data_IF_788726217788
#
_entry.id   IF_788726217788
#
_cell.length_a   1.000
_cell.length_b   1.000
_cell.length_c   1.000
_cell.angle_alpha   90.00
_cell.angle_beta   90.00
_cell.angle_gamma   90.00
#
_symmetry.space_group_name_H-M   'P 1'
#
loop_
_entity.id
_entity.type
_entity.pdbx_description
1 polymer ?
#
# COMPACT_ATOMS: atom_id res chain seq x y z
N UNK A 1 15.79 19.72 -18.75
CA UNK A 1 16.14 21.08 -18.79
C UNK A 1 16.03 20.79 -20.22
N UNK A 2 16.13 20.37 -21.22
CA UNK A 2 16.26 20.85 -22.42
C UNK A 2 15.24 20.47 -23.26
N UNK A 3 14.11 19.53 -23.54
CA UNK A 3 13.11 19.37 -24.36
C UNK A 3 11.57 19.91 -23.87
N UNK A 4 11.65 20.82 -22.71
CA UNK A 4 10.51 21.48 -22.57
C UNK A 4 10.42 22.95 -22.76
N UNK A 5 9.72 23.01 -24.07
CA UNK A 5 9.09 24.89 -23.81
C UNK A 5 8.49 25.19 -22.87
N UNK A 6 7.95 26.24 -22.68
CA UNK A 6 7.12 27.19 -21.82
C UNK A 6 5.45 26.24 -21.66
N UNK A 7 5.30 25.81 -22.09
CA UNK A 7 4.02 25.02 -22.16
C UNK A 7 3.78 23.57 -22.15
N UNK A 8 5.08 22.67 -21.98
CA UNK A 8 4.85 21.27 -20.94
C UNK A 8 5.08 20.21 -22.58
N UNK A 9 5.07 20.89 -24.11
CA UNK A 9 4.95 20.57 -24.70
C UNK A 9 6.55 19.61 -25.61
N UNK A 10 6.97 18.56 -25.71
CA UNK A 10 7.92 18.19 -26.35
C UNK A 10 8.53 18.37 -27.71
N UNK A 11 8.96 19.09 -27.98
CA UNK A 11 9.04 19.71 -29.60
C UNK A 11 10.18 18.40 -30.28
N UNK A 12 9.51 17.46 -30.63
CA UNK A 12 9.87 16.32 -31.42
C UNK A 12 10.58 16.88 -32.74
N UNK A 13 10.71 17.65 -33.16
CA UNK A 13 11.23 18.07 -34.76
C UNK A 13 13.09 18.58 -34.30
N UNK A 14 13.49 18.44 -32.70
CA UNK A 14 14.61 18.39 -32.57
C UNK A 14 15.26 17.09 -32.30
N UNK A 15 14.68 15.94 -32.34
CA UNK A 15 14.92 14.54 -32.05
C UNK A 15 16.25 13.96 -32.88
N UNK A 16 16.18 14.56 -34.17
CA UNK A 16 17.31 14.29 -35.37
C UNK A 16 18.75 13.78 -34.61
N UNK A 17 19.29 14.74 -33.36
CA UNK A 17 20.71 14.56 -32.77
C UNK A 17 21.03 13.92 -31.88
N UNK A 18 20.33 13.23 -31.12
CA UNK A 18 20.25 12.76 -30.05
C UNK A 18 21.11 11.12 -30.17
N UNK A 19 22.14 10.94 -29.63
CA UNK A 19 22.65 9.58 -29.23
C UNK A 19 21.61 8.62 -28.75
N UNK A 20 21.48 7.07 -29.99
CA UNK A 20 20.48 6.04 -29.27
C UNK A 20 21.23 5.57 -28.35
N UNK A 21 20.83 4.91 -27.34
CA UNK A 21 21.53 4.14 -26.70
C UNK A 21 20.33 2.84 -25.89
N UNK A 22 20.43 2.00 -26.03
CA UNK A 22 19.85 0.70 -26.10
C UNK A 22 20.07 0.35 -24.39
N UNK A 23 19.22 0.23 -23.66
CA UNK A 23 19.35 -0.47 -22.50
C UNK A 23 18.31 -1.32 -21.91
N UNK A 24 18.99 -2.07 -21.22
CA UNK A 24 17.86 -3.51 -20.59
C UNK A 24 17.29 -2.92 -19.60
N UNK A 25 16.25 -3.34 -19.22
CA UNK A 25 15.70 -3.57 -17.70
C UNK A 25 15.23 -4.63 -17.40
N UNK A 26 15.05 -5.27 -15.97
CA UNK A 26 14.25 -6.17 -15.46
C UNK A 26 12.72 -6.06 -15.09
N UNK A 27 11.27 -6.78 -15.25
CA UNK A 27 10.64 -6.14 -14.42
C UNK A 27 10.57 -6.52 -12.77
N UNK A 28 11.43 -7.23 -12.60
CA UNK A 28 12.04 -7.82 -11.05
C UNK A 28 12.35 -6.69 -10.60
N UNK A 29 13.48 -6.16 -11.18
CA UNK A 29 14.40 -5.11 -10.58
C UNK A 29 14.59 -3.42 -11.03
N UNK A 30 12.98 -3.16 -11.89
CA UNK A 30 13.08 -2.27 -12.55
C UNK A 30 13.59 -0.86 -11.89
N UNK A 31 12.99 -1.05 -10.65
CA UNK A 31 13.75 0.38 -10.06
C UNK A 31 15.33 0.12 -9.79
N UNK A 32 16.05 -0.71 -9.30
CA UNK A 32 17.27 -0.76 -9.19
C UNK A 32 18.00 -0.45 -10.51
N UNK A 33 17.50 -0.71 -11.79
CA UNK A 33 18.44 -0.94 -12.82
C UNK A 33 18.56 0.89 -13.82
N UNK A 34 17.05 0.98 -13.61
CA UNK A 34 16.60 2.49 -13.62
C UNK A 34 17.52 3.45 -13.01
N UNK A 35 18.32 3.44 -11.72
CA UNK A 35 18.80 4.10 -10.94
C UNK A 35 20.12 3.69 -11.28
N UNK A 36 20.78 2.86 -11.74
CA UNK A 36 21.66 2.45 -12.25
C UNK A 36 22.39 3.47 -13.66
N UNK A 37 21.23 2.67 -14.78
CA UNK A 37 21.14 3.41 -15.79
C UNK A 37 21.49 4.73 -15.58
N UNK A 38 20.71 6.01 -14.63
CA UNK A 38 20.64 7.43 -14.33
C UNK A 38 21.86 7.92 -13.42
N UNK A 39 22.74 7.14 -12.74
CA UNK A 39 23.82 7.39 -12.58
C UNK A 39 25.13 7.65 -13.51
N UNK A 40 25.04 7.23 -14.86
CA UNK A 40 25.61 7.75 -15.92
C UNK A 40 24.71 9.13 -16.29
N UNK A 41 25.92 10.31 -16.23
CA UNK A 41 25.32 11.47 -16.56
C UNK A 41 24.80 11.52 -18.48
N UNK A 42 25.39 10.99 -18.70
CA UNK A 42 25.80 10.88 -20.52
C UNK A 42 24.38 10.37 -21.05
N UNK A 43 23.45 9.38 -19.99
CA UNK A 43 21.84 9.01 -20.14
C UNK A 43 21.18 9.86 -20.66
N UNK A 44 21.34 11.35 -19.79
CA UNK A 44 20.34 11.98 -19.94
C UNK A 44 20.48 13.01 -21.63
N UNK A 45 21.70 12.68 -21.89
CA UNK A 45 22.18 13.18 -23.42
C UNK A 45 21.56 12.28 -24.72
N UNK A 46 21.09 10.86 -24.45
CA UNK A 46 20.56 10.10 -25.17
C UNK A 46 19.09 10.13 -25.05
N UNK A 47 18.53 9.30 -26.83
CA UNK A 47 17.38 8.81 -26.53
C UNK A 47 17.71 7.29 -25.88
N UNK A 48 16.73 6.67 -24.99
CA UNK A 48 16.88 5.95 -24.58
C UNK A 48 15.90 4.25 -25.58
N UNK A 49 16.74 3.18 -25.90
CA UNK A 49 15.29 2.21 -26.25
C UNK A 49 16.00 0.70 -25.50
N UNK A 50 14.20 0.75 -24.80
CA UNK A 50 14.73 -0.67 -23.84
C UNK A 50 14.02 -1.56 -24.26
N UNK A 51 14.73 -2.71 -23.66
CA UNK A 51 14.46 -4.01 -23.78
C UNK A 51 14.01 -4.32 -22.35
N UNK A 52 13.04 -5.07 -22.17
CA UNK A 52 12.21 -5.64 -20.81
C UNK A 52 12.14 -6.72 -21.31
N UNK A 53 12.98 -7.25 -19.92
CA UNK A 53 12.99 -8.63 -19.52
C UNK A 53 11.83 -9.06 -18.67
N UNK A 54 10.92 -10.09 -18.71
CA UNK A 54 9.68 -10.30 -18.21
C UNK A 54 10.16 -11.35 -16.90
N UNK A 55 8.93 -11.11 -16.13
CA UNK A 55 9.37 -11.91 -14.99
C UNK A 55 9.50 -13.91 -14.92
N UNK A 56 9.30 -14.02 -15.99
CA UNK A 56 9.72 -15.44 -16.06
C UNK A 56 11.35 -15.46 -16.57
N UNK A 57 12.54 -14.23 -16.89
CA UNK A 57 13.38 -13.93 -17.49
C UNK A 57 13.28 -13.79 -19.25
N UNK A 58 12.30 -14.19 -19.83
CA UNK A 58 12.50 -14.01 -21.12
C UNK A 58 12.52 -12.49 -21.71
N UNK A 59 12.87 -11.84 -22.54
CA UNK A 59 12.45 -10.74 -23.17
C UNK A 59 11.40 -10.55 -24.02
N UNK A 60 10.52 -9.59 -23.16
CA UNK A 60 9.23 -8.88 -23.85
C UNK A 60 9.43 -8.41 -25.49
N UNK A 61 8.02 -9.03 -26.55
CA UNK A 61 8.59 -8.80 -27.54
C UNK A 61 7.83 -6.78 -27.99
N UNK A 62 7.61 -6.32 -27.17
CA UNK A 62 7.56 -4.84 -26.88
C UNK A 62 8.65 -3.82 -27.56
N UNK A 63 8.94 -2.82 -28.51
CA UNK A 63 9.58 -1.89 -28.73
C UNK A 63 9.00 -0.74 -28.77
N UNK A 64 9.85 0.38 -28.75
CA UNK A 64 9.35 1.77 -29.09
C UNK A 64 8.89 2.54 -27.77
N UNK A 65 8.57 4.07 -28.30
CA UNK A 65 7.80 4.66 -27.13
C UNK A 65 6.47 4.18 -26.48
N UNK A 66 6.22 3.40 -27.04
CA UNK A 66 4.97 2.80 -25.75
C UNK A 66 5.46 1.68 -24.82
N UNK A 67 6.86 1.27 -25.27
CA UNK A 67 8.06 0.51 -23.51
C UNK A 67 8.49 1.57 -22.75
N UNK A 68 8.86 2.27 -23.71
CA UNK A 68 9.41 3.60 -22.74
C UNK A 68 8.75 4.28 -21.80
N UNK A 69 7.76 4.37 -22.23
CA UNK A 69 6.24 5.30 -21.12
C UNK A 69 6.02 3.94 -20.10
N UNK A 70 5.62 3.10 -20.87
CA UNK A 70 5.71 1.55 -19.67
C UNK A 70 6.83 1.70 -18.62
N UNK A 71 7.94 1.52 -19.33
CA UNK A 71 9.34 1.36 -18.30
C UNK A 71 9.59 2.48 -17.26
N UNK A 72 8.61 4.16 -17.75
CA UNK A 72 9.51 5.47 -16.50
C UNK A 72 8.27 5.40 -15.44
N UNK A 73 6.81 5.39 -16.32
CA UNK A 73 5.48 5.09 -15.52
C UNK A 73 5.80 4.11 -14.31
N UNK A 74 6.51 2.92 -14.72
CA UNK A 74 6.12 1.59 -13.71
C UNK A 74 7.93 2.37 -12.73
N UNK A 75 8.56 2.62 -13.36
CA UNK A 75 9.81 3.15 -12.21
C UNK A 75 9.24 4.20 -11.35
N UNK A 76 8.71 5.12 -11.86
CA UNK A 76 8.31 6.11 -11.13
C UNK A 76 7.57 6.14 -9.91
N UNK A 77 6.00 5.11 -10.36
CA UNK A 77 5.38 4.86 -9.32
C UNK A 77 6.09 3.86 -8.21
N UNK A 78 6.61 2.81 -8.92
CA UNK A 78 8.05 1.97 -7.41
C UNK A 78 8.74 2.73 -6.57
N UNK A 79 9.35 3.84 -7.69
CA UNK A 79 9.88 4.99 -6.44
C UNK A 79 9.39 5.90 -5.94
N UNK A 80 8.71 6.50 -5.70
CA UNK A 80 7.45 7.48 -5.29
C UNK A 80 6.52 6.65 -4.22
N UNK A 81 6.50 5.25 -4.38
CA UNK A 81 5.99 4.77 -3.27
C UNK A 81 6.62 3.83 -1.96
N UNK A 82 8.18 3.97 -2.80
CA UNK A 82 9.06 3.60 -2.13
C UNK A 82 9.60 4.29 -1.06
N UNK A 83 9.29 5.85 -0.91
CA UNK A 83 9.59 7.21 -0.13
C UNK A 83 8.40 7.05 0.45
N UNK A 84 9.08 7.48 1.90
CA UNK A 84 8.14 8.15 3.01
C UNK A 84 7.30 9.72 2.44
N UNK A 85 5.83 9.43 2.82
CA UNK A 85 5.43 10.84 2.75
C UNK A 85 6.38 11.87 3.25
N UNK A 86 6.25 12.05 4.13
CA UNK A 86 7.32 12.73 5.09
C UNK A 86 8.69 13.10 4.54
N UNK A 87 9.13 12.46 4.08
CA UNK A 87 10.71 12.65 3.29
C UNK A 87 10.31 13.14 2.05
N UNK A 88 9.85 13.45 1.72
CA UNK A 88 9.21 14.20 0.42
C UNK A 88 8.58 15.44 1.04
N UNK A 89 7.93 15.69 1.65
CA UNK A 89 7.80 16.17 2.51
C UNK A 89 8.59 17.57 2.81
N UNK A 90 9.39 16.82 3.58
CA UNK A 90 10.75 17.61 3.85
C UNK A 90 11.14 17.99 3.24
N UNK A 91 11.49 17.42 1.86
CA UNK A 91 12.76 17.93 0.54
C UNK A 91 11.93 19.64 0.30
N UNK A 92 10.25 19.49 0.19
CA UNK A 92 9.76 20.63 -0.97
C UNK A 92 9.69 21.56 0.54
N UNK A 93 9.00 21.23 1.47
CA UNK A 93 8.14 22.61 2.41
C UNK A 93 9.17 22.15 3.62
N UNK A 94 10.02 21.90 4.20
CA UNK A 94 11.27 22.13 5.08
C UNK A 94 10.41 21.00 6.40
N UNK A 95 11.28 20.90 7.76
CA UNK A 95 10.96 19.81 8.87
C UNK A 95 9.73 20.75 9.32
N UNK A 96 9.58 21.97 9.61
CA UNK A 96 8.99 23.13 10.42
C UNK A 96 7.07 23.26 9.69
N UNK A 97 7.23 22.71 8.96
CA UNK A 97 6.05 22.53 8.31
C UNK A 97 5.47 21.02 8.81
N UNK A 98 5.55 20.20 8.76
CA UNK A 98 5.64 18.80 9.62
C UNK A 98 4.88 18.73 10.89
N UNK A 99 3.33 18.25 10.76
CA UNK A 99 3.20 18.10 12.38
C UNK A 99 3.46 16.90 12.94
N UNK A 100 3.37 16.64 14.43
CA UNK A 100 3.57 15.48 15.07
C UNK A 100 2.30 14.34 14.65
N UNK A 101 1.75 14.58 14.20
CA UNK A 101 0.69 13.18 13.69
C UNK A 101 0.97 12.72 12.00
N UNK A 102 2.09 13.45 11.23
CA UNK A 102 2.54 13.11 10.23
C UNK A 102 3.31 12.60 10.59
N UNK A 103 4.47 12.72 11.30
CA UNK A 103 5.42 12.18 11.35
C UNK A 103 5.05 10.53 12.53
N UNK A 104 4.14 10.90 13.10
CA UNK A 104 3.67 9.42 14.00
C UNK A 104 3.16 8.22 12.85
N UNK A 105 2.25 9.16 11.97
CA UNK A 105 1.43 8.12 10.53
C UNK A 105 2.62 7.79 9.57
N UNK A 106 3.89 8.24 9.27
CA UNK A 106 4.80 7.86 8.58
C UNK A 106 5.69 6.84 9.15
N UNK A 107 5.71 6.93 10.60
CA UNK A 107 6.54 6.25 11.55
C UNK A 107 5.77 4.64 11.47
N UNK A 108 4.24 5.06 11.83
CA UNK A 108 3.60 3.42 12.00
C UNK A 108 3.67 3.02 10.23
N UNK A 109 3.78 3.03 9.40
CA UNK A 109 3.99 2.71 7.74
C UNK A 109 5.33 2.31 7.62
N UNK A 110 6.38 2.88 8.47
CA UNK A 110 7.76 2.56 8.38
C UNK A 110 8.22 1.15 8.99
N UNK A 111 7.90 0.71 10.45
CA UNK A 111 8.21 0.14 11.14
C UNK A 111 7.24 -1.13 10.32
N UNK A 112 7.41 -2.39 11.05
CA UNK A 112 7.16 -3.96 10.50
C UNK A 112 6.16 -3.61 11.01
N UNK A 113 4.95 -4.94 10.13
CA UNK A 113 3.79 -5.10 10.84
C UNK A 113 3.60 -5.38 11.93
N UNK A 114 4.44 -6.43 12.32
CA UNK A 114 4.16 -6.95 13.86
C UNK A 114 4.47 -5.99 15.04
N UNK A 115 5.59 -4.65 14.66
CA UNK A 115 5.93 -3.63 15.44
C UNK A 115 4.65 -2.57 15.40
N UNK A 116 4.33 -2.42 14.24
CA UNK A 116 2.94 -1.35 13.87
C UNK A 116 1.69 -1.84 14.60
N UNK A 117 1.39 -3.29 14.90
CA UNK A 117 0.12 -4.03 16.13
C UNK A 117 0.91 -3.18 17.34
N UNK A 118 1.93 -3.89 17.94
CA UNK A 118 2.50 -3.36 19.05
C UNK A 118 2.06 -1.50 19.20
N UNK A 119 2.86 -1.11 18.06
CA UNK A 119 2.69 0.51 18.50
C UNK A 119 0.93 1.05 18.78
N UNK A 120 0.57 0.61 17.76
CA UNK A 120 -1.25 0.89 17.73
C UNK A 120 -2.25 0.32 19.17
N UNK A 121 -1.76 -0.69 19.85
CA UNK A 121 -1.85 -1.19 20.73
C UNK A 121 -1.79 -0.21 22.06
N UNK A 122 -0.37 0.02 21.97
CA UNK A 122 0.17 1.02 23.22
C UNK A 122 -0.41 2.17 22.77
N UNK A 123 -0.66 2.91 21.49
CA UNK A 123 -1.09 4.47 21.64
C UNK A 123 -2.76 4.02 22.00
N UNK A 124 -3.30 3.05 21.92
CA UNK A 124 -4.92 3.32 22.24
C UNK A 124 -5.15 2.79 23.42
N UNK A 125 -3.76 2.39 24.47
CA UNK A 125 -3.80 1.96 25.44
C UNK A 125 -4.75 0.48 25.81
N UNK A 126 -4.29 -0.12 24.82
CA UNK A 126 -4.50 -1.93 24.89
C UNK A 126 -3.38 -2.42 25.50
N UNK A 127 -2.32 -1.95 25.48
CA UNK A 127 -0.98 -2.50 25.92
C UNK A 127 -0.41 -1.39 27.04
N UNK A 128 0.55 -2.00 27.81
CA UNK A 128 1.09 -1.03 28.89
C UNK A 128 2.76 -0.49 28.14
N UNK A 129 2.68 0.90 28.76
CA UNK A 129 3.95 1.29 28.22
C UNK A 129 5.41 0.47 28.76
N UNK A 130 5.52 -0.50 29.32
CA UNK A 130 5.66 -1.16 30.21
C UNK A 130 5.92 -2.57 29.83
N UNK A 131 5.17 -3.06 28.68
CA UNK A 131 4.93 -4.19 28.38
C UNK A 131 5.92 -5.05 27.66
N UNK A 132 6.48 -6.01 28.04
CA UNK A 132 7.27 -6.74 26.92
C UNK A 132 7.48 -6.11 25.47
N UNK A 133 6.56 -6.67 24.69
CA UNK A 133 6.36 -6.01 23.39
C UNK A 133 6.63 -4.60 22.98
N UNK A 134 6.60 -3.72 23.49
CA UNK A 134 6.63 -2.58 23.91
C UNK A 134 7.94 -2.06 23.87
N UNK A 135 8.71 -2.47 24.79
CA UNK A 135 10.04 -2.27 25.08
C UNK A 135 10.93 -3.11 24.55
N UNK A 136 10.90 -3.93 23.74
CA UNK A 136 11.03 -4.94 22.60
C UNK A 136 10.99 -4.04 21.07
N UNK A 137 10.05 -3.11 20.75
CA UNK A 137 9.84 -2.39 19.80
C UNK A 137 11.23 -1.10 20.21
N UNK A 138 11.11 -0.56 21.28
CA UNK A 138 11.94 0.63 21.51
C UNK A 138 13.21 0.24 21.26
N UNK A 139 13.27 -0.85 21.68
CA UNK A 139 14.50 -1.53 22.03
C UNK A 139 15.45 -1.59 20.43
N UNK A 140 14.78 -1.87 19.74
CA UNK A 140 14.71 -1.82 18.23
C UNK A 140 15.18 -0.65 17.64
N UNK A 141 14.77 0.63 18.11
CA UNK A 141 15.20 1.60 18.02
C UNK A 141 16.47 2.35 18.47
N UNK A 142 16.90 1.56 19.75
CA UNK A 142 18.30 2.01 20.40
C UNK A 142 17.35 2.93 21.11
N UNK A 143 16.17 3.10 21.84
CA UNK A 143 15.81 3.85 22.66
C UNK A 143 15.84 3.06 23.90
N UNK A 144 16.52 3.90 25.13
CA UNK A 144 17.59 4.04 26.69
C UNK A 144 16.12 4.28 27.82
N UNK A 145 15.30 5.72 26.96
CA UNK A 145 14.29 6.07 27.61
C UNK A 145 13.53 5.18 28.80
N UNK A 146 13.25 4.96 29.88
CA UNK A 146 11.90 4.10 30.42
C UNK A 146 10.92 4.63 29.64
N UNK A 147 9.78 3.67 29.14
CA UNK A 147 8.74 4.23 28.86
C UNK A 147 7.11 3.97 30.15
N UNK A 148 6.78 5.29 30.26
CA UNK A 148 5.72 5.41 31.23
C UNK A 148 4.98 6.06 30.42
N UNK A 149 3.01 6.07 31.23
CA UNK A 149 1.89 6.75 30.38
C UNK A 149 1.74 7.95 30.05
N UNK A 150 2.49 8.60 30.89
CA UNK A 150 2.92 9.98 30.80
C UNK A 150 3.98 10.48 29.43
N UNK A 151 5.07 9.86 28.99
CA UNK A 151 5.78 9.96 28.27
C UNK A 151 6.43 9.34 26.84
N UNK A 152 5.14 8.40 26.72
CA UNK A 152 5.18 7.16 25.32
C UNK A 152 4.63 8.00 24.39
N UNK A 153 4.06 8.52 24.09
CA UNK A 153 3.63 9.40 23.00
C UNK A 153 4.26 10.60 22.67
N UNK A 154 5.15 10.64 23.48
CA UNK A 154 6.51 11.38 23.55
C UNK A 154 7.53 11.08 22.84
N UNK A 155 8.10 9.78 23.63
CA UNK A 155 9.14 8.78 22.71
C UNK A 155 8.91 8.48 21.62
N UNK A 156 7.44 7.91 21.56
CA UNK A 156 7.23 7.46 19.89
C UNK A 156 7.45 8.56 18.51
N UNK A 157 7.26 10.19 18.87
CA UNK A 157 7.87 10.94 18.23
C UNK A 157 8.40 11.37 18.05
N UNK A 158 9.76 11.45 19.41
CA UNK A 158 11.49 11.43 19.15
C UNK A 158 11.61 10.21 18.25
N UNK A 159 11.14 9.05 18.17
CA UNK A 159 11.59 7.81 17.70
C UNK A 159 11.28 7.95 15.81
N UNK A 160 9.87 8.58 15.67
CA UNK A 160 9.07 9.05 14.09
C UNK A 160 10.35 9.84 13.89
N UNK A 161 10.65 11.76 14.78
CA UNK A 161 11.95 12.43 13.98
C UNK A 161 12.92 11.86 14.09
N UNK A 162 14.01 10.76 14.42
CA UNK A 162 15.01 10.34 14.13
C UNK A 162 15.17 9.90 13.11
N UNK A 163 13.96 8.49 12.81
CA UNK A 163 14.53 7.74 12.18
C UNK A 163 13.66 8.65 10.86
N UNK A 164 12.73 8.85 10.45
CA UNK A 164 12.53 9.81 9.02
C UNK A 164 12.87 11.13 8.78
N UNK A 165 13.57 12.32 9.69
CA UNK A 165 14.40 13.42 9.27
C UNK A 165 15.37 13.12 9.86
N UNK A 166 16.01 12.59 10.84
CA UNK A 166 16.99 13.34 11.29
C UNK A 166 18.47 12.57 10.45
N UNK A 167 18.01 10.84 11.06
CA UNK A 167 18.79 10.00 9.69
C UNK A 167 18.63 9.94 8.62
N UNK A 168 17.87 10.77 7.49
CA UNK A 168 17.97 10.89 5.61
C UNK A 168 18.32 12.18 6.21
N UNK A 169 19.00 13.17 7.08
CA UNK A 169 18.82 14.54 6.67
C UNK A 169 20.07 14.93 5.47
N UNK A 170 21.11 14.07 5.73
CA UNK A 170 22.03 14.57 4.60
C UNK A 170 21.33 14.40 3.65
N UNK A 171 20.40 13.05 2.80
CA UNK A 171 19.67 12.97 1.41
C UNK A 171 18.43 14.10 1.26
N UNK A 172 18.31 14.39 2.30
CA UNK A 172 17.23 15.75 2.06
C UNK A 172 18.28 16.98 1.84
N UNK A 173 19.21 17.26 2.62
CA UNK A 173 20.20 18.50 2.18
C UNK A 173 20.35 18.28 0.43
N UNK A 174 20.72 16.84 0.23
CA UNK A 174 21.04 16.81 -1.38
C UNK A 174 20.32 16.96 -2.06
N UNK A 175 18.73 16.41 -2.06
CA UNK A 175 17.86 16.28 -3.02
C UNK A 175 17.12 17.60 -3.25
N UNK A 176 16.93 18.82 -1.83
CA UNK A 176 16.02 19.48 -1.67
C UNK A 176 16.34 20.84 -3.29
N UNK A 177 17.45 20.79 -3.17
CA UNK A 177 17.88 21.80 -4.64
C UNK A 177 17.20 21.13 -5.86
N UNK A 178 17.37 19.89 -6.10
CA UNK A 178 16.91 19.36 -7.37
C UNK A 178 15.39 19.57 -7.39
N UNK A 179 14.40 19.06 -6.11
CA UNK A 179 13.19 18.23 -6.14
C UNK A 179 12.51 20.11 -5.86
N UNK A 180 13.23 21.02 -5.39
CA UNK A 180 12.07 22.11 -5.41
C UNK A 180 10.84 22.45 -6.70
N UNK A 181 11.46 22.54 -7.71
CA UNK A 181 11.29 22.26 -9.09
C UNK A 181 9.74 21.68 -8.98
N UNK A 182 9.87 20.99 -8.54
CA UNK A 182 8.12 19.98 -8.33
C UNK A 182 7.37 20.70 -8.19
N UNK A 183 7.42 21.86 -6.76
CA UNK A 183 6.33 22.90 -6.73
C UNK A 183 5.47 23.76 -7.58
N UNK A 184 6.27 23.49 -8.97
CA UNK A 184 5.63 24.01 -10.18
C UNK A 184 4.20 23.08 -10.64
N UNK A 185 4.05 21.84 -9.95
CA UNK A 185 3.50 20.85 -10.44
C UNK A 185 2.22 21.31 -9.48
N UNK A 186 1.09 20.95 -9.60
CA UNK A 186 -0.08 20.64 -9.01
C UNK A 186 -0.10 20.05 -7.43
N UNK A 187 0.46 18.55 -7.60
CA UNK A 187 0.76 17.79 -6.79
C UNK A 187 1.89 18.07 -5.24
N UNK A 188 2.60 19.05 -5.91
CA UNK A 188 3.27 19.23 -4.92
C UNK A 188 3.12 20.66 -4.36
N UNK A 189 2.31 21.40 -4.54
CA UNK A 189 2.54 22.88 -4.20
C UNK A 189 1.77 22.81 -2.95
N UNK A 190 1.07 21.67 -2.02
CA UNK A 190 0.97 21.79 -0.40
C UNK A 190 0.88 20.17 0.14
N UNK A 191 1.78 20.57 1.76
CA UNK A 191 1.35 18.81 1.81
C UNK A 191 0.17 18.19 1.71
N UNK A 192 -0.82 18.65 1.86
CA UNK A 192 -2.11 18.38 1.94
C UNK A 192 -2.80 17.66 0.77
N UNK A 193 -1.72 18.15 -0.26
CA UNK A 193 -2.32 17.65 -1.74
C UNK A 193 -1.29 16.54 -2.12
N UNK A 194 0.05 16.81 -1.90
CA UNK A 194 0.77 15.71 -2.01
C UNK A 194 0.56 14.24 -1.14
N UNK A 195 -0.61 14.67 0.33
CA UNK A 195 -0.86 13.44 1.04
C UNK A 195 -1.51 12.87 0.18
N UNK A 196 -2.66 13.51 -0.34
CA UNK A 196 -3.63 13.04 -1.13
C UNK A 196 -3.17 12.19 -2.64
N UNK A 197 -1.98 13.05 -2.81
CA UNK A 197 -1.77 11.84 -3.96
C UNK A 197 -0.79 10.55 -4.06
N UNK A 198 -0.58 10.69 -2.61
CA UNK A 198 0.09 8.94 -2.21
C UNK A 198 -1.24 8.51 -1.99
N UNK A 199 -2.18 8.73 -1.22
CA UNK A 199 -3.35 8.09 -1.05
C UNK A 199 -3.94 7.81 -2.39
N UNK A 200 -3.93 8.47 -3.16
CA UNK A 200 -4.20 7.85 -4.81
C UNK A 200 -3.77 6.35 -5.21
N UNK A 201 -2.44 6.93 -5.26
CA UNK A 201 -1.59 5.94 -5.36
C UNK A 201 -1.59 4.43 -5.06
N UNK A 202 -1.61 4.62 -3.66
CA UNK A 202 -2.01 3.71 -2.35
C UNK A 202 -2.49 2.74 -2.82
N UNK A 203 -2.64 1.38 -3.45
CA UNK A 203 -3.46 0.16 -3.71
C UNK A 203 -4.22 0.25 -2.23
N UNK A 204 -5.36 0.12 -2.85
CA UNK A 204 -6.62 -1.19 -1.96
C UNK A 204 -7.03 -2.30 -2.32
N UNK A 205 -7.58 -3.03 -2.12
CA UNK A 205 -8.78 -3.63 -2.06
C UNK A 205 -9.63 -3.47 -3.22
N UNK A 206 -10.48 -2.26 -2.38
CA UNK A 206 -12.02 -1.54 -3.41
C UNK A 206 -10.78 -1.22 -4.49
N UNK A 207 -9.66 -0.63 -4.87
CA UNK A 207 -9.41 0.64 -5.53
C UNK A 207 -8.98 -0.80 -6.71
N UNK A 208 -8.01 -2.05 -6.30
CA UNK A 208 -8.20 -3.00 -7.43
C UNK A 208 -9.65 -4.11 -8.15
N UNK A 209 -10.50 -4.27 -6.91
CA UNK A 209 -11.71 -4.49 -7.54
C UNK A 209 -12.21 -3.33 -8.49
N UNK A 210 -12.31 -2.24 -8.10
CA UNK A 210 -13.12 -1.30 -9.46
C UNK A 210 -12.24 -1.28 -10.67
N UNK A 211 -11.31 -1.78 -10.55
CA UNK A 211 -10.02 -1.65 -12.13
C UNK A 211 -10.07 -3.39 -12.60
N UNK A 212 -11.20 -4.16 -12.16
CA UNK A 212 -11.11 -5.77 -12.34
C UNK A 212 -12.37 -5.30 -14.11
N UNK A 213 -12.37 -5.02 -15.03
CA UNK A 213 -13.03 -4.76 -16.14
C UNK A 213 -13.09 -6.00 -16.96
N UNK A 214 -14.36 -6.90 -16.39
CA UNK A 214 -14.34 -8.51 -17.27
C UNK A 214 -15.72 -8.35 -17.74
N UNK A 215 -16.07 -8.74 -18.93
CA UNK A 215 -17.42 -9.32 -19.35
C UNK A 215 -17.39 -10.71 -19.71
N UNK A 216 -17.42 -11.46 -18.86
CA UNK A 216 -17.68 -12.62 -18.66
C UNK A 216 -18.62 -13.57 -19.78
N UNK A 217 -18.16 -14.50 -20.49
CA UNK A 217 -19.19 -14.70 -21.60
C UNK A 217 -19.90 -16.20 -21.14
N UNK A 218 -19.65 -16.65 -20.31
CA UNK A 218 -20.50 -18.08 -19.35
C UNK A 218 -20.26 -17.72 -17.92
N UNK A 219 -21.02 -18.81 -17.44
CA UNK A 219 -21.53 -18.86 -16.03
C UNK A 219 -20.01 -19.12 -15.14
N UNK A 220 -19.46 -19.64 -15.77
CA UNK A 220 -18.01 -20.28 -15.13
C UNK A 220 -17.62 -18.78 -14.98
N UNK A 221 -17.02 -18.46 -15.92
CA UNK A 221 -16.67 -17.10 -16.07
C UNK A 221 -16.98 -15.39 -15.18
N UNK A 222 -18.06 -15.87 -14.82
CA UNK A 222 -19.19 -14.78 -13.96
C UNK A 222 -18.83 -15.34 -12.42
N UNK A 223 -19.10 -16.46 -11.87
CA UNK A 223 -18.56 -16.78 -11.02
C UNK A 223 -17.39 -16.48 -10.50
N UNK A 224 -16.07 -16.71 -11.30
CA UNK A 224 -14.62 -16.72 -11.22
C UNK A 224 -14.51 -15.02 -10.93
N UNK A 225 -15.51 -14.32 -11.54
CA UNK A 225 -15.17 -12.80 -11.17
C UNK A 225 -15.96 -12.30 -10.20
N UNK A 226 -16.94 -12.69 -9.51
CA UNK A 226 -17.86 -13.12 -8.67
C UNK A 226 -16.58 -13.34 -7.40
N UNK A 227 -16.23 -14.42 -7.42
CA UNK A 227 -15.51 -14.71 -6.59
C UNK A 227 -13.91 -13.65 -6.22
N UNK A 228 -13.56 -13.30 -7.24
CA UNK A 228 -12.49 -12.41 -7.21
C UNK A 228 -13.02 -10.59 -6.79
N UNK A 229 -14.17 -10.65 -6.53
CA UNK A 229 -14.59 -9.16 -5.93
C UNK A 229 -15.57 -9.66 -4.60
N UNK A 230 -15.66 -11.05 -4.25
CA UNK A 230 -16.32 -11.56 -2.99
C UNK A 230 -15.75 -11.05 -2.17
N UNK A 231 -15.60 -9.47 -1.15
CA UNK A 231 -15.99 -8.83 -0.32
C UNK A 231 -16.86 -8.86 0.36
N UNK A 232 -18.05 -8.97 -0.20
CA UNK A 232 -19.38 -8.69 -0.13
C UNK A 232 -21.28 -9.07 -0.52
N UNK A 233 -20.65 -10.55 -0.48
CA UNK A 233 -21.71 -11.53 -1.16
C UNK A 233 -21.73 -12.94 -0.59
N UNK A 234 -23.04 -13.67 -0.28
CA UNK A 234 -22.89 -14.56 0.62
C UNK A 234 -23.43 -15.65 -0.50
N UNK A 235 -23.76 -16.91 -0.34
CA UNK A 235 -24.07 -18.57 -1.53
C UNK A 235 -26.14 -17.81 -1.30
N UNK A 236 -26.41 -17.51 -0.23
CA UNK A 236 -27.61 -17.77 -0.10
C UNK A 236 -28.54 -15.98 -0.83
N UNK A 237 -27.93 -14.92 -0.42
CA UNK A 237 -28.00 -14.26 -2.03
C UNK A 237 -27.25 -14.43 -3.48
N UNK A 238 -26.37 -15.60 -3.68
CA UNK A 238 -26.12 -15.24 -5.04
C UNK A 238 -27.15 -16.63 -5.43
N UNK A 239 -27.57 -17.40 -4.25
CA UNK A 239 -28.96 -18.56 -4.97
C UNK A 239 -30.04 -17.89 -5.79
N UNK A 240 -30.73 -16.76 -4.55
CA UNK A 240 -32.09 -15.84 -5.41
C UNK A 240 -31.71 -15.24 -6.24
N UNK A 241 -30.63 -14.73 -6.91
CA UNK A 241 -30.16 -14.33 -7.49
C UNK A 241 -30.20 -14.64 -9.09
N UNK A 242 -29.97 -16.14 -9.29
CA UNK A 242 -30.29 -17.19 -9.94
C UNK A 242 -31.61 -17.71 -9.75
N UNK A 243 -32.71 -17.27 -9.11
CA UNK A 243 -33.92 -18.01 -9.06
C UNK A 243 -33.59 -19.54 -8.55
N UNK A 244 -33.05 -19.89 -7.89
CA UNK A 244 -32.47 -20.96 -6.71
C UNK A 244 -33.18 -21.58 -5.56
N UNK A 245 -33.43 -19.92 -5.15
CA UNK A 245 -34.35 -19.71 -3.80
C UNK A 245 -35.52 -19.55 -4.00
N UNK A 246 -36.72 -19.65 -2.70
CA UNK A 246 -37.67 -19.20 -3.40
C UNK A 246 -37.90 -17.78 -2.60
N UNK A 247 -38.85 -16.77 -2.83
CA UNK A 247 -39.10 -14.85 -2.47
C UNK A 247 -38.98 -15.20 -1.04
N UNK A 248 -39.65 -16.38 -0.67
CA UNK A 248 -39.95 -16.04 0.85
C UNK A 248 -38.89 -16.61 1.69
N UNK A 249 -37.85 -17.72 1.12
CA UNK A 249 -36.86 -17.96 1.76
C UNK A 249 -36.01 -16.55 1.82
N UNK A 250 -35.84 -16.21 0.64
CA UNK A 250 -34.97 -14.71 0.42
C UNK A 250 -35.00 -14.00 1.53
N UNK A 251 -36.49 -13.30 1.74
CA UNK A 251 -36.80 -12.71 2.40
C UNK A 251 -36.57 -12.70 4.06
N UNK A 252 -36.78 -13.89 4.33
CA UNK A 252 -36.09 -14.76 5.50
C UNK A 252 -34.85 -14.29 5.49
N UNK A 253 -33.97 -14.98 5.02
CA UNK A 253 -32.21 -14.26 4.77
C UNK A 253 -31.93 -13.16 4.72
N UNK A 254 -32.88 -12.35 4.06
CA UNK A 254 -32.25 -11.09 4.24
C UNK A 254 -32.66 -10.02 5.67
N UNK A 255 -33.90 -10.23 5.86
CA UNK A 255 -34.59 -10.15 7.43
C UNK A 255 -33.52 -10.74 8.70
N UNK A 256 -33.16 -11.75 8.51
CA UNK A 256 -32.23 -12.34 9.15
C UNK A 256 -30.51 -11.56 9.57
N UNK A 257 -30.43 -11.59 8.17
CA UNK A 257 -29.23 -10.69 7.72
C UNK A 257 -29.04 -8.88 8.53
N UNK A 258 -30.38 -8.28 7.80
CA UNK A 258 -30.85 -6.73 8.34
C UNK A 258 -30.38 -6.86 10.02
N UNK A 259 -31.36 -7.87 10.76
CA UNK A 259 -31.61 -7.84 12.17
C UNK A 259 -30.01 -8.26 12.45
N UNK A 260 -29.37 -9.05 12.48
CA UNK A 260 -27.50 -9.13 12.88
C UNK A 260 -26.94 -8.28 12.35
N UNK A 261 -27.39 -7.33 10.99
CA UNK A 261 -26.22 -5.69 11.35
C UNK A 261 -26.64 -4.91 12.64
N UNK A 262 -28.32 -4.49 12.31
CA UNK A 262 -28.42 -3.64 13.57
C UNK A 262 -28.29 -3.94 15.03
N UNK A 263 -28.13 -5.23 15.41
CA UNK A 263 -27.68 -5.96 16.15
C UNK A 263 -26.16 -5.94 16.55
N UNK A 264 -25.14 -5.68 15.61
CA UNK A 264 -24.29 -5.58 15.35
C UNK A 264 -23.83 -4.02 15.62
N UNK A 265 -24.70 -3.30 15.36
CA UNK A 265 -24.53 -2.15 14.89
C UNK A 265 -24.55 -1.82 16.77
N UNK A 266 -25.80 -2.28 17.65
CA UNK A 266 -26.33 -1.72 18.40
C UNK A 266 -24.91 -1.93 19.52
N UNK A 267 -24.20 -3.43 19.35
CA UNK A 267 -23.36 -3.86 20.24
C UNK A 267 -22.27 -3.12 19.77
N UNK A 268 -22.00 -3.00 18.71
CA UNK A 268 -20.82 -1.87 18.69
C UNK A 268 -20.71 -0.32 19.00
N UNK A 269 -21.91 0.51 19.12
CA UNK A 269 -22.39 1.30 19.68
C UNK A 269 -22.33 1.60 21.34
N UNK A 270 -22.69 -0.21 22.30
CA UNK A 270 -22.33 -0.18 23.44
C UNK A 270 -21.33 -1.11 23.96
N UNK A 271 -20.54 -1.06 23.27
CA UNK A 271 -18.93 -1.60 23.56
C UNK A 271 -17.65 -0.08 24.27
N UNK A 272 -17.38 -1.39 25.24
CA UNK A 272 -16.71 0.19 26.25
C UNK A 272 -16.41 -0.18 27.78
N UNK A 273 -17.05 -1.04 27.93
CA UNK A 273 -17.16 -1.09 29.67
C UNK A 273 -17.37 -2.43 30.33
N UNK A 274 -18.30 -3.01 29.54
CA UNK A 274 -18.54 -4.66 30.12
C UNK A 274 -18.37 -5.30 29.08
N UNK A 275 -18.27 -4.99 27.23
CA UNK A 275 -18.61 -5.95 26.37
C UNK A 275 -17.72 -5.91 25.44
N UNK A 276 -16.79 -6.14 24.82
CA UNK A 276 -16.07 -6.19 23.75
C UNK A 276 -16.67 -6.79 22.31
N UNK A 277 -16.65 -6.38 20.76
CA UNK A 277 -17.51 -6.83 20.03
C UNK A 277 -16.47 -7.19 19.09
N UNK A 278 -16.49 -8.32 18.30
CA UNK A 278 -14.94 -8.77 17.66
C UNK A 278 -16.13 -9.55 16.66
N UNK A 279 -15.28 -9.22 14.96
CA UNK A 279 -15.85 -9.87 14.05
C UNK A 279 -14.41 -11.12 13.59
N UNK A 280 -14.68 -12.13 13.63
CA UNK A 280 -14.13 -12.78 12.98
C UNK A 280 -14.02 -13.17 11.31
N UNK A 281 -12.63 -12.96 10.78
CA UNK A 281 -12.81 -13.18 9.46
C UNK A 281 -12.51 -14.82 8.99
N UNK A 282 -13.65 -15.79 9.23
CA UNK A 282 -13.19 -16.85 8.89
C UNK A 282 -12.93 -17.07 7.30
N UNK A 283 -11.97 -16.63 6.44
CA UNK A 283 -11.89 -16.97 5.12
C UNK A 283 -12.17 -18.76 4.89
N UNK A 284 -13.39 -18.72 4.19
CA UNK A 284 -13.46 -19.99 3.35
C UNK A 284 -12.05 -20.23 3.01
N UNK A 285 -11.49 -21.22 3.20
CA UNK A 285 -10.38 -21.67 2.20
C UNK A 285 -10.36 -22.12 1.03
N UNK A 286 -10.98 -21.92 -0.18
CA UNK A 286 -10.94 -22.48 -1.06
C UNK A 286 -9.49 -22.83 -1.67
N UNK A 287 -9.77 -24.31 -1.44
CA UNK A 287 -8.89 -25.29 -2.42
C UNK A 287 -8.96 -25.55 -3.91
N UNK A 288 -7.81 -24.49 -4.25
CA UNK A 288 -7.61 -24.75 -5.55
C UNK A 288 -6.29 -25.70 -5.78
N UNK A 289 -5.63 -26.44 -7.35
CA UNK A 289 -5.79 -28.11 -6.92
C UNK A 289 -4.51 -28.82 -7.75
N UNK A 290 -4.42 -29.60 -6.51
CA UNK A 290 -3.16 -30.43 -6.85
C UNK A 290 -2.17 -30.47 -6.19
N UNK A 291 -1.95 -31.00 -4.68
CA UNK A 291 -0.79 -31.42 -4.16
C UNK A 291 -0.49 -32.79 -3.49
N UNK A 292 -0.02 -33.56 -3.58
CA UNK A 292 0.11 -34.81 -3.54
C UNK A 292 0.19 -34.97 -1.45
N UNK A 293 -1.01 -36.10 -1.23
CA UNK A 293 -1.18 -36.59 -0.11
C UNK A 293 -0.89 -36.21 1.26
N UNK A 294 0.63 -36.74 1.10
CA UNK A 294 0.90 -36.43 2.41
C UNK A 294 1.76 -34.63 2.77
N UNK A 295 1.32 -33.93 1.67
CA UNK A 295 1.67 -32.18 1.96
C UNK A 295 0.79 -31.57 2.60
N UNK A 296 -1.13 -32.44 2.85
CA UNK A 296 -2.07 -32.46 3.48
C UNK A 296 -2.04 -32.31 4.88
N UNK A 297 -1.54 -33.41 5.72
CA UNK A 297 -1.59 -33.30 6.89
C UNK A 297 -0.51 -32.22 7.32
N UNK A 298 0.59 -31.55 7.37
CA UNK A 298 1.48 -30.73 7.52
C UNK A 298 0.90 -29.58 7.35
N UNK A 299 -0.24 -29.63 6.05
CA UNK A 299 -0.87 -27.87 5.72
C UNK A 299 -1.88 -27.41 6.79
N UNK A 300 -2.93 -28.32 7.45
CA UNK A 300 -3.73 -28.30 8.12
C UNK A 300 -3.52 -27.88 9.03
N UNK A 301 -2.32 -28.25 9.57
CA UNK A 301 -1.95 -27.65 10.99
C UNK A 301 -1.33 -26.00 11.53
N UNK A 302 -0.74 -25.80 9.76
CA UNK A 302 -0.75 -24.26 9.55
C UNK A 302 -1.88 -23.32 9.35
N UNK A 303 -2.96 -23.78 8.43
CA UNK A 303 -4.48 -23.29 8.40
C UNK A 303 -5.17 -22.52 9.40
N UNK A 304 -4.98 -22.94 10.71
CA UNK A 304 -5.31 -22.11 11.54
C UNK A 304 -4.92 -20.69 12.34
N UNK A 305 -3.48 -20.38 11.26
CA UNK A 305 -3.12 -19.25 11.83
C UNK A 305 -3.29 -17.74 11.09
N UNK A 306 -4.25 -18.14 10.35
CA UNK A 306 -4.99 -16.69 9.36
C UNK A 306 -6.04 -16.77 10.17
N UNK A 307 -6.61 -16.89 11.24
CA UNK A 307 -7.24 -16.10 12.35
C UNK A 307 -7.45 -14.99 12.63
N UNK A 308 -7.89 -13.95 11.62
CA UNK A 308 -7.65 -12.21 12.06
C UNK A 308 -8.82 -11.96 12.66
N UNK A 309 -9.01 -11.77 14.22
CA UNK A 309 -9.82 -10.97 14.95
C UNK A 309 -9.63 -9.72 14.55
N UNK A 310 -10.78 -8.75 14.75
CA UNK A 310 -11.39 -7.59 14.16
C UNK A 310 -12.51 -6.51 15.82
N UNK A 311 -11.60 -6.32 16.81
CA UNK A 311 -11.97 -5.61 17.31
C UNK A 311 -13.26 -4.22 16.80
N UNK A 312 -14.38 -4.40 16.73
CA UNK A 312 -15.44 -3.26 15.77
C UNK A 312 -15.00 -1.91 16.50
N UNK A 313 -14.89 -1.52 17.67
CA UNK A 313 -14.88 -0.66 18.51
C UNK A 313 -13.24 0.23 18.51
N UNK A 314 -12.36 -0.99 18.79
CA UNK A 314 -11.28 -0.02 18.39
C UNK A 314 -10.52 -0.41 17.39
N UNK A 315 -11.09 -1.28 16.50
CA UNK A 315 -10.32 -1.28 14.84
C UNK A 315 -9.32 -1.68 14.51
N UNK A 316 -8.67 -2.72 16.01
CA UNK A 316 -7.62 -3.71 16.02
C UNK A 316 -7.81 -4.99 15.26
#
# INVERSE_FOLDING_TARGET
HRLTTEAGVIDLNHIVNYPVKAVTVHRTTLKNDMIQLFQDPDTLGSLLMFTVIGFDGSAEKGEGVGVARDVLTSFWQVFVDSLAVVFVATCLFEEESLTNHDLLQSFRMYISDDERETFDKCCNGELSPDDEEVLELLSSYKCHCIPNAENIRLIFSELAHQELIQKPKYVVHCWAPHIQTLKSFPPFQSIEVLKEMYDEKRPSSRKVIKLLKCVPANDAENQCLDHLKRKDQCDTCISAKHGNIDEVSYEAHIKVKDEARAEKAKDTENAGLKKSVWTIDVRAVFLLPKIKASALYYKTKLQVHNLSFYNLKTKE
#
